data_IF_781728862671
#
_entry.id   IF_781728862671
#
_cell.length_a   1.000
_cell.length_b   1.000
_cell.length_c   1.000
_cell.angle_alpha   90.00
_cell.angle_beta   90.00
_cell.angle_gamma   90.00
#
_symmetry.space_group_name_H-M   'P 1'
#
loop_
_entity.id
_entity.type
_entity.pdbx_description
1 polymer ?
#
# COMPACT_ATOMS: atom_id res chain seq x y z
N UNK A 1 -12.40 20.36 10.13
CA UNK A 1 -11.95 18.55 10.32
C UNK A 1 -10.52 18.71 10.19
N UNK A 2 -9.44 18.14 11.28
CA UNK A 2 -8.36 18.07 11.28
C UNK A 2 -7.70 16.93 10.41
N UNK A 3 -6.64 16.61 9.25
CA UNK A 3 -6.64 14.69 9.27
C UNK A 3 -5.02 15.07 9.92
N UNK A 4 -4.66 14.15 10.21
CA UNK A 4 -3.55 13.84 10.84
C UNK A 4 -3.01 12.43 9.56
N UNK A 5 -1.64 12.21 9.04
CA UNK A 5 -1.19 11.70 7.98
C UNK A 5 0.08 11.04 8.54
N UNK A 6 -0.37 9.77 8.80
CA UNK A 6 1.24 9.13 9.65
C UNK A 6 2.00 8.48 8.20
N UNK A 7 3.13 8.61 7.98
CA UNK A 7 4.21 8.06 6.84
C UNK A 7 3.74 8.76 5.74
N UNK A 8 3.49 10.75 6.47
CA UNK A 8 3.35 11.53 5.18
C UNK A 8 4.26 11.70 3.77
N UNK A 9 5.60 11.00 4.37
CA UNK A 9 6.78 11.19 3.17
C UNK A 9 7.12 9.94 2.81
N UNK A 10 6.22 9.29 2.70
CA UNK A 10 6.08 7.97 2.01
C UNK A 10 5.55 7.96 0.69
N UNK A 11 5.47 7.15 -0.44
CA UNK A 11 5.53 7.08 -1.89
C UNK A 11 3.77 7.10 -1.18
N UNK A 12 2.78 6.50 -0.75
CA UNK A 12 0.94 6.66 -0.74
C UNK A 12 0.86 7.94 -0.13
N UNK A 13 1.71 8.15 1.20
CA UNK A 13 1.58 9.33 2.39
C UNK A 13 1.57 10.69 1.60
N UNK A 14 2.82 10.68 0.79
CA UNK A 14 2.94 12.07 0.17
C UNK A 14 1.92 12.61 -0.74
N UNK A 15 1.47 11.37 -1.14
CA UNK A 15 -0.12 11.51 -2.50
C UNK A 15 -0.80 12.06 -1.68
N UNK A 16 -1.46 11.07 -0.36
CA UNK A 16 -2.22 11.40 0.29
C UNK A 16 -1.83 13.27 0.76
N UNK A 17 -0.92 13.63 1.31
CA UNK A 17 -0.98 14.87 1.93
C UNK A 17 -1.21 15.89 0.63
N UNK A 18 -0.77 15.90 -0.39
CA UNK A 18 -0.71 16.79 -1.74
C UNK A 18 -2.27 16.76 -2.38
N UNK A 19 -3.01 15.14 -1.95
CA UNK A 19 -4.45 15.55 -2.08
C UNK A 19 -5.51 16.65 -1.05
N UNK A 20 -4.97 16.32 0.18
CA UNK A 20 -5.31 16.70 1.25
C UNK A 20 -5.42 18.13 1.01
N UNK A 21 -3.84 18.67 0.95
CA UNK A 21 -3.89 20.02 0.76
C UNK A 21 -4.25 20.91 -0.35
N UNK A 22 -4.75 19.91 -1.21
CA UNK A 22 -5.54 20.63 -2.95
C UNK A 22 -6.68 20.93 -2.72
N UNK A 23 -7.50 20.35 -1.42
CA UNK A 23 -8.67 20.29 -1.04
C UNK A 23 -8.94 20.80 -0.02
N UNK A 24 -8.57 20.99 0.97
CA UNK A 24 -9.29 21.37 2.41
C UNK A 24 -7.93 21.94 2.81
N UNK A 25 -6.74 22.51 2.13
CA UNK A 25 -6.08 23.46 2.42
C UNK A 25 -5.30 23.08 3.45
N UNK A 26 -4.97 24.07 4.69
CA UNK A 26 -4.41 23.57 6.02
C UNK A 26 -4.80 22.89 6.89
N UNK A 27 -6.13 22.12 6.94
CA UNK A 27 -6.20 21.17 7.50
C UNK A 27 -5.45 20.16 7.70
N UNK A 28 -4.51 19.57 7.11
CA UNK A 28 -4.00 18.22 7.05
C UNK A 28 -2.13 18.37 7.80
N UNK A 29 -2.39 17.58 8.31
CA UNK A 29 -1.07 17.51 9.24
C UNK A 29 -0.40 16.16 8.86
N UNK A 30 1.67 16.50 8.91
CA UNK A 30 1.70 15.41 8.40
C UNK A 30 2.28 14.70 9.82
N UNK A 31 2.30 13.55 10.11
CA UNK A 31 3.86 13.30 11.37
C UNK A 31 4.52 12.41 10.80
N UNK A 32 5.72 12.81 11.03
CA UNK A 32 7.01 12.54 10.65
C UNK A 32 7.97 12.18 11.85
N UNK A 33 9.04 11.23 11.55
CA UNK A 33 10.10 10.85 12.39
C UNK A 33 11.31 11.69 12.56
N UNK A 34 11.63 12.55 11.76
CA UNK A 34 12.82 13.27 11.74
C UNK A 34 12.73 15.15 11.50
N UNK A 35 13.53 16.00 12.03
CA UNK A 35 13.26 17.32 11.92
C UNK A 35 13.38 17.69 10.19
N UNK A 36 14.52 16.96 9.50
CA UNK A 36 14.59 17.01 8.14
C UNK A 36 13.25 16.23 7.47
N UNK A 37 12.42 15.54 7.46
CA UNK A 37 11.01 15.37 7.38
C UNK A 37 9.88 16.39 7.22
N UNK A 38 9.87 17.10 8.46
CA UNK A 38 9.25 17.98 8.95
C UNK A 38 9.59 19.03 8.12
N UNK A 39 11.49 19.63 7.97
CA UNK A 39 11.20 20.55 6.84
C UNK A 39 10.94 20.35 5.48
N UNK A 40 11.22 19.25 5.39
CA UNK A 40 10.15 18.93 3.47
C UNK A 40 9.38 18.94 3.49
N UNK A 41 7.96 18.76 4.48
CA UNK A 41 7.12 18.94 4.50
C UNK A 41 6.42 20.86 4.75
N UNK A 42 7.32 21.54 5.41
CA UNK A 42 7.31 22.55 5.52
C UNK A 42 7.16 23.46 4.29
N UNK A 43 8.76 23.07 3.39
CA UNK A 43 9.12 24.02 2.37
C UNK A 43 7.58 23.63 1.45
N UNK A 44 6.80 23.09 1.28
CA UNK A 44 5.79 22.65 0.45
C UNK A 44 4.45 23.29 1.35
N UNK A 45 4.63 24.09 2.31
CA UNK A 45 3.59 24.73 2.95
C UNK A 45 2.33 23.73 3.80
N UNK A 46 3.48 22.45 4.52
CA UNK A 46 2.27 21.26 4.65
C UNK A 46 2.88 22.12 6.63
N UNK A 47 1.84 21.41 7.05
CA UNK A 47 2.29 21.40 8.66
C UNK A 47 2.42 20.18 8.98
N UNK A 48 3.38 19.80 10.20
CA UNK A 48 4.43 18.67 10.60
C UNK A 48 4.26 18.46 12.16
N UNK A 49 4.14 17.68 12.52
CA UNK A 49 4.71 17.31 13.96
C UNK A 49 5.66 15.91 14.06
N UNK A 50 6.45 16.22 14.45
CA UNK A 50 7.38 15.38 14.67
C UNK A 50 7.36 14.14 16.06
N UNK A 51 7.57 12.54 16.05
CA UNK A 51 7.13 12.15 16.50
C UNK A 51 7.53 10.29 15.75
N UNK A 52 7.50 9.54 16.98
CA UNK A 52 7.59 7.91 16.27
C UNK A 52 6.44 7.18 16.61
N UNK A 53 5.66 6.34 16.19
CA UNK A 53 4.50 5.43 16.03
C UNK A 53 4.45 4.75 17.11
N UNK A 54 6.24 4.42 17.79
CA UNK A 54 6.02 3.42 18.93
C UNK A 54 6.22 4.34 20.20
N UNK A 55 6.17 5.06 20.22
CA UNK A 55 5.94 6.50 21.52
C UNK A 55 4.86 6.80 21.63
N UNK A 56 3.92 6.36 22.57
CA UNK A 56 2.76 6.59 22.97
C UNK A 56 2.30 8.04 22.91
N UNK A 57 3.31 8.46 23.53
CA UNK A 57 3.41 10.07 24.33
C UNK A 57 3.07 11.10 23.01
N UNK A 58 3.80 11.17 21.78
CA UNK A 58 4.09 11.96 20.72
C UNK A 58 2.82 11.39 19.89
N UNK A 59 2.13 10.51 19.63
CA UNK A 59 1.10 9.85 18.80
C UNK A 59 0.02 10.35 19.60
N UNK A 60 -0.30 10.68 20.85
CA UNK A 60 -1.39 10.95 21.68
C UNK A 60 -1.38 12.38 21.72
N UNK A 61 -0.74 13.03 21.45
CA UNK A 61 -0.24 14.76 21.39
C UNK A 61 -0.98 14.95 20.33
N UNK A 62 -0.03 13.94 18.81
CA UNK A 62 -0.68 14.62 17.64
C UNK A 62 -2.19 14.12 17.38
N UNK A 63 -2.64 13.12 17.71
CA UNK A 63 -3.79 12.70 17.69
C UNK A 63 -4.86 13.07 18.18
N UNK A 64 -4.87 13.24 19.31
CA UNK A 64 -5.64 14.45 20.29
C UNK A 64 -6.36 15.82 19.73
N UNK A 65 -5.54 15.95 18.27
CA UNK A 65 -6.05 17.30 17.64
C UNK A 65 -6.62 17.05 16.53
N UNK A 66 -6.46 15.92 15.97
CA UNK A 66 -6.98 15.04 14.76
C UNK A 66 -8.76 14.24 14.98
N UNK A 67 -9.02 15.05 14.13
CA UNK A 67 -10.93 14.30 13.58
C UNK A 67 -10.64 12.71 13.24
N UNK A 68 -9.67 12.76 11.97
CA UNK A 68 -9.52 12.00 11.34
C UNK A 68 -8.14 11.70 11.52
N UNK A 69 -7.44 10.18 10.95
CA UNK A 69 -5.96 9.90 11.07
C UNK A 69 -6.45 9.09 9.72
N UNK A 70 -4.99 9.33 9.26
CA UNK A 70 -5.11 8.13 7.82
C UNK A 70 -3.78 7.71 7.78
N UNK A 71 -3.24 6.42 8.34
CA UNK A 71 -2.19 5.47 8.84
C UNK A 71 -1.42 5.26 6.95
N UNK A 72 -0.58 5.27 6.74
CA UNK A 72 0.37 4.84 5.16
C UNK A 72 1.58 4.74 5.88
N UNK A 73 1.86 4.03 6.78
CA UNK A 73 2.77 3.36 7.74
C UNK A 73 3.17 2.14 7.23
N UNK A 74 4.06 1.65 6.55
CA UNK A 74 4.30 0.36 6.20
C UNK A 74 6.19 0.54 6.35
N UNK A 75 6.44 -1.16 6.68
CA UNK A 75 7.50 -1.47 6.39
C UNK A 75 7.75 -2.43 5.21
N UNK A 76 7.82 -2.65 4.17
CA UNK A 76 8.07 -3.27 3.09
C UNK A 76 9.60 -3.79 2.95
N UNK A 77 9.82 -4.90 3.52
CA UNK A 77 11.16 -5.49 3.28
C UNK A 77 11.07 -6.99 4.33
N UNK A 78 12.26 -7.28 4.02
CA UNK A 78 12.54 -9.04 4.32
C UNK A 78 12.99 -9.32 5.74
N UNK A 79 13.54 -7.92 6.17
CA UNK A 79 14.01 -7.95 8.01
C UNK A 79 12.69 -8.15 8.90
N UNK A 80 12.40 -9.44 9.37
CA UNK A 80 11.28 -9.70 9.99
C UNK A 80 11.36 -8.64 11.62
N UNK A 81 12.46 -8.40 12.33
CA UNK A 81 12.28 -7.43 13.48
C UNK A 81 11.50 -6.06 12.79
N UNK A 82 12.30 -5.27 11.75
CA UNK A 82 11.79 -4.63 11.38
C UNK A 82 9.69 -4.42 10.65
N UNK A 83 9.93 -5.52 10.31
CA UNK A 83 8.20 -5.87 10.01
C UNK A 83 7.78 -5.68 11.40
N UNK A 84 8.10 -6.60 12.68
CA UNK A 84 6.96 -6.69 13.44
C UNK A 84 7.26 -5.03 14.58
N UNK A 85 8.20 -4.45 14.75
CA UNK A 85 8.50 -3.36 15.10
C UNK A 85 7.66 -2.35 14.28
N UNK A 86 7.72 -2.03 13.25
CA UNK A 86 6.57 -1.43 12.10
C UNK A 86 5.20 -1.02 12.30
N UNK A 87 4.89 -2.60 11.51
CA UNK A 87 4.13 -3.09 10.84
C UNK A 87 2.69 -3.34 12.05
N UNK A 88 3.33 -4.22 12.68
CA UNK A 88 2.73 -4.69 13.98
C UNK A 88 2.55 -3.85 15.34
N UNK A 89 3.48 -3.72 16.18
CA UNK A 89 3.80 -2.81 17.37
C UNK A 89 3.17 -1.58 17.12
N UNK A 90 4.06 -1.00 15.59
CA UNK A 90 3.54 0.52 15.18
C UNK A 90 2.23 0.57 14.96
N UNK A 91 1.14 -0.56 14.72
CA UNK A 91 0.19 0.08 13.85
C UNK A 91 -0.89 -0.59 15.62
N UNK A 92 -0.78 -1.43 16.10
CA UNK A 92 -1.41 -1.91 16.80
C UNK A 92 -1.38 -0.49 18.33
N UNK A 93 -0.14 0.21 18.17
CA UNK A 93 -0.24 1.84 19.28
C UNK A 93 -0.71 2.77 18.59
N UNK A 94 -1.21 2.83 17.00
CA UNK A 94 -1.78 3.80 16.27
C UNK A 94 -2.97 3.60 16.98
N UNK A 95 -3.83 2.22 16.56
CA UNK A 95 -5.33 2.07 16.95
C UNK A 95 -5.12 2.05 18.25
N UNK A 96 -5.10 1.57 19.21
CA UNK A 96 -5.42 1.97 20.61
C UNK A 96 -4.86 3.30 20.87
N UNK A 97 -4.20 3.71 20.55
CA UNK A 97 -4.38 5.39 21.24
C UNK A 97 -5.18 6.41 20.55
N UNK A 98 -5.45 6.09 18.76
CA UNK A 98 -6.66 6.32 17.86
C UNK A 98 -8.21 6.12 18.94
N UNK A 99 -8.51 4.64 19.60
CA UNK A 99 -9.37 4.86 20.58
C UNK A 99 -9.60 5.26 21.34
N UNK A 100 -7.95 5.42 22.11
CA UNK A 100 -7.92 6.18 23.76
C UNK A 100 -8.51 7.73 23.53
N UNK A 101 -7.97 8.42 22.68
CA UNK A 101 -8.29 9.60 22.43
C UNK A 101 -8.92 10.22 21.73
N UNK A 102 -10.18 9.27 21.18
CA UNK A 102 -11.65 9.09 20.50
C UNK A 102 -11.61 10.26 19.07
N UNK A 103 -10.55 9.64 18.57
CA UNK A 103 -10.28 9.73 16.51
C UNK A 103 -11.85 9.16 16.09
N UNK A 104 -12.23 10.41 15.56
CA UNK A 104 -13.59 9.93 14.38
C UNK A 104 -13.51 9.05 13.51
N UNK A 105 -12.11 8.85 12.99
CA UNK A 105 -12.38 7.80 11.52
C UNK A 105 -10.86 7.81 11.64
N UNK A 106 -10.37 6.44 11.87
CA UNK A 106 -9.24 6.17 11.34
C UNK A 106 -8.88 4.75 10.42
N UNK A 107 -8.14 5.42 9.20
CA UNK A 107 -7.74 4.58 7.81
C UNK A 107 -6.78 4.04 7.89
N UNK A 108 -6.06 2.75 7.70
CA UNK A 108 -5.22 1.91 7.54
C UNK A 108 -5.06 1.34 5.75
N UNK A 109 -3.91 1.91 5.66
CA UNK A 109 -3.98 1.39 3.90
C UNK A 109 -2.99 0.09 4.00
N UNK A 110 -3.50 -1.17 4.01
CA UNK A 110 -2.66 -2.51 3.79
C UNK A 110 -2.65 -2.64 2.71
N UNK A 111 -2.65 -4.17 2.45
CA UNK A 111 -2.20 -4.96 1.39
C UNK A 111 -3.12 -6.11 0.92
N UNK A 112 -3.52 -6.32 -0.39
CA UNK A 112 -4.22 -7.70 -0.72
C UNK A 112 -3.23 -8.74 -0.51
N UNK A 113 -1.79 -8.32 -0.63
CA UNK A 113 -0.58 -9.52 -0.40
C UNK A 113 -1.34 -10.09 0.67
N UNK A 114 -2.14 -9.90 1.79
CA UNK A 114 -2.45 -10.52 3.19
C UNK A 114 -3.12 -11.72 2.75
N UNK A 115 -3.66 -11.61 1.75
CA UNK A 115 -4.11 -13.11 1.15
C UNK A 115 -2.96 -14.52 0.60
N UNK A 116 -1.99 -13.90 -0.02
CA UNK A 116 -0.54 -15.38 0.16
C UNK A 116 -0.94 -15.47 -1.45
N UNK A 117 -0.45 -16.66 -1.58
CA UNK A 117 -0.09 -17.04 -3.14
C UNK A 117 -1.44 -17.11 -3.97
N UNK A 118 -1.67 -16.58 -5.16
CA UNK A 118 -2.72 -17.07 -5.92
C UNK A 118 -2.73 -18.14 -6.37
N UNK A 119 -3.41 -18.35 -8.17
CA UNK A 119 -4.26 -17.55 -8.35
C UNK A 119 -5.22 -17.39 -7.66
N UNK A 120 -5.69 -15.66 -7.60
CA UNK A 120 -6.96 -15.46 -7.66
C UNK A 120 -7.95 -14.54 -8.75
N UNK A 121 -9.23 -14.90 -9.02
CA UNK A 121 -10.02 -13.87 -9.92
C UNK A 121 -11.10 -13.52 -9.41
N UNK A 122 -11.51 -12.21 -9.49
CA UNK A 122 -12.43 -11.62 -9.00
C UNK A 122 -13.28 -11.61 -7.29
N UNK A 123 -11.74 -11.86 -6.63
CA UNK A 123 -12.24 -11.82 -5.04
C UNK A 123 -12.48 -11.17 -4.51
N UNK A 124 -13.36 -11.29 -3.77
CA UNK A 124 -14.42 -10.17 -3.08
C UNK A 124 -13.37 -10.48 -1.56
N UNK A 125 -13.72 -9.39 -0.74
CA UNK A 125 -13.14 -9.12 0.87
C UNK A 125 -14.30 -10.22 1.09
N UNK A 126 -13.37 -10.84 2.03
CA UNK A 126 -13.83 -12.27 2.70
C UNK A 126 -13.95 -13.54 2.05
N UNK A 127 -13.43 -13.39 0.65
CA UNK A 127 -13.95 -14.12 -0.36
C UNK A 127 -12.42 -15.52 -0.14
N UNK A 128 -11.14 -15.23 0.30
CA UNK A 128 -10.20 -16.36 0.71
C UNK A 128 -10.21 -16.15 2.20
N UNK A 129 -9.33 -17.07 2.82
CA UNK A 129 -8.64 -16.81 4.14
C UNK A 129 -7.38 -16.29 4.13
N UNK A 130 -6.98 -15.65 5.28
CA UNK A 130 -5.78 -14.68 5.13
C UNK A 130 -4.55 -15.94 5.12
N UNK A 131 -3.60 -15.76 3.77
CA UNK A 131 -2.46 -16.62 4.29
C UNK A 131 -1.30 -16.20 3.77
N UNK A 132 -0.71 -14.77 4.29
CA UNK A 132 0.29 -14.09 3.96
C UNK A 132 1.67 -14.77 4.13
N UNK A 133 2.34 -14.98 3.22
CA UNK A 133 4.35 -15.48 2.72
C UNK A 133 5.30 -14.92 3.22
N UNK A 134 5.43 -13.18 3.11
CA UNK A 134 6.16 -12.59 3.41
C UNK A 134 6.13 -11.79 4.77
N UNK A 135 7.12 -11.96 5.35
CA UNK A 135 7.64 -10.85 6.77
C UNK A 135 6.32 -9.40 6.85
N UNK A 136 6.56 -8.87 5.43
CA UNK A 136 5.91 -7.28 5.85
C UNK A 136 4.19 -8.15 5.45
N UNK A 137 3.94 -9.06 4.90
CA UNK A 137 2.77 -9.56 4.89
C UNK A 137 1.81 -10.08 5.85
N UNK A 138 2.39 -11.05 6.55
CA UNK A 138 2.38 -11.03 8.11
C UNK A 138 1.73 -10.26 8.76
N UNK A 139 2.79 -9.48 9.22
CA UNK A 139 2.60 -8.26 10.08
C UNK A 139 1.58 -7.47 9.90
N UNK A 140 0.96 -7.12 8.64
CA UNK A 140 0.53 -5.92 8.33
C UNK A 140 -1.02 -7.13 8.43
N UNK A 141 -1.12 -8.06 8.25
CA UNK A 141 -2.46 -8.92 8.62
C UNK A 141 -2.71 -8.88 10.04
N UNK A 142 -2.07 -8.87 10.49
CA UNK A 142 -2.23 -8.87 12.58
C UNK A 142 -2.39 -7.31 12.99
N UNK A 143 -1.77 -6.64 11.91
CA UNK A 143 -1.94 -4.94 11.84
C UNK A 143 -3.32 -4.33 11.59
N UNK A 144 -4.38 -5.45 10.74
CA UNK A 144 -5.69 -5.40 10.07
C UNK A 144 -6.79 -5.35 10.95
N UNK A 145 -6.34 -6.77 12.27
CA UNK A 145 -7.29 -6.72 13.68
C UNK A 145 -7.33 -5.32 14.50
N UNK A 146 -6.36 -4.57 14.68
CA UNK A 146 -5.96 -3.87 15.44
C UNK A 146 -6.94 -2.78 14.90
N UNK A 147 -6.83 -2.08 13.87
CA UNK A 147 -7.46 -1.05 13.31
C UNK A 147 -8.62 -1.64 13.14
N UNK A 148 -9.37 -3.31 13.06
CA UNK A 148 -10.37 -2.91 12.90
C UNK A 148 -11.34 -3.30 14.13
N UNK A 149 -10.45 -3.72 15.37
CA UNK A 149 -11.04 -3.46 16.97
C UNK A 149 -10.95 -2.59 17.06
N UNK A 150 -10.72 -1.49 16.79
CA UNK A 150 -10.41 0.07 17.07
C UNK A 150 -11.45 0.69 16.45
N UNK A 151 -12.54 0.24 15.91
CA UNK A 151 -13.53 0.71 14.75
C UNK A 151 -12.96 1.47 13.31
N UNK A 152 -11.59 1.08 13.29
CA UNK A 152 -10.70 1.69 11.46
C UNK A 152 -11.17 1.01 10.71
N UNK A 153 -11.18 1.78 9.69
CA UNK A 153 -11.27 1.23 8.16
C UNK A 153 -9.72 0.35 7.46
N UNK A 154 -9.47 -0.54 7.33
CA UNK A 154 -9.18 -1.06 6.38
C UNK A 154 -9.06 -0.92 4.85
N UNK A 155 -8.21 -0.30 4.23
CA UNK A 155 -8.00 -0.27 2.57
C UNK A 155 -6.81 -0.97 2.49
N UNK A 156 -7.07 -2.07 1.04
CA UNK A 156 -6.36 -3.29 0.29
C UNK A 156 -6.02 -3.20 -0.69
N UNK A 157 -5.21 -2.04 -1.22
CA UNK A 157 -4.83 -1.64 -2.46
C UNK A 157 -4.03 -3.24 -3.38
N UNK A 158 -3.85 -3.64 -4.09
CA UNK A 158 -3.15 -4.92 -4.75
C UNK A 158 -1.61 -3.95 -4.98
N UNK A 159 -1.22 -3.92 -6.12
CA UNK A 159 0.17 -3.40 -6.69
C UNK A 159 -0.45 -1.71 -6.92
N UNK A 160 0.46 -0.86 -6.51
CA UNK A 160 0.28 0.93 -6.69
C UNK A 160 1.61 0.88 -7.40
N UNK A 161 1.17 1.95 -8.41
CA UNK A 161 1.91 2.70 -8.91
C UNK A 161 2.02 3.95 -9.65
N UNK A 162 2.66 4.29 -10.30
CA UNK A 162 2.49 5.92 -10.72
C UNK A 162 4.03 6.65 -10.22
N UNK A 163 3.57 7.94 -10.51
CA UNK A 163 4.84 8.95 -9.76
C UNK A 163 5.49 8.86 -8.33
N UNK A 164 6.48 8.38 -8.44
CA UNK A 164 6.75 8.16 -6.91
C UNK A 164 7.19 6.30 -6.70
N UNK A 165 6.50 5.81 -7.68
CA UNK A 165 6.43 3.96 -7.46
C UNK A 165 8.04 3.91 -7.57
N UNK A 166 8.79 3.15 -6.54
CA UNK A 166 10.15 2.42 -6.39
C UNK A 166 9.65 0.62 -6.01
N UNK A 167 8.85 0.69 -5.99
CA UNK A 167 8.32 -1.15 -5.44
C UNK A 167 7.93 -2.07 -6.26
N UNK A 168 6.56 -1.77 -7.42
CA UNK A 168 6.32 -2.23 -7.91
C UNK A 168 6.80 -2.73 -9.68
N UNK A 169 6.43 -1.88 -10.47
CA UNK A 169 6.93 -1.63 -12.16
C UNK A 169 8.58 -1.24 -12.21
N UNK A 170 9.33 -0.88 -10.84
CA UNK A 170 10.40 -1.23 -11.05
C UNK A 170 11.66 -2.65 -10.93
N UNK A 171 10.38 -3.63 -9.94
CA UNK A 171 10.69 -5.01 -9.63
C UNK A 171 10.00 -5.38 -10.72
N UNK A 172 9.04 -5.42 -11.31
CA UNK A 172 8.44 -6.04 -12.28
C UNK A 172 9.50 -5.59 -13.71
N UNK A 173 10.14 -4.75 -13.71
CA UNK A 173 10.76 -4.95 -15.27
C UNK A 173 11.94 -5.23 -14.76
N UNK A 174 12.45 -5.27 -13.18
CA UNK A 174 14.14 -5.72 -13.15
C UNK A 174 14.00 -7.46 -13.43
N UNK A 175 12.87 -8.03 -13.06
CA UNK A 175 13.04 -9.74 -12.98
C UNK A 175 12.72 -9.76 -14.28
N UNK A 176 11.87 -9.63 -15.20
CA UNK A 176 11.62 -9.58 -17.20
C UNK A 176 13.28 -9.34 -17.47
N UNK A 177 13.37 -8.09 -17.22
CA UNK A 177 15.02 -7.91 -17.62
C UNK A 177 16.08 -9.02 -17.49
N UNK A 178 16.25 -9.90 -16.09
CA UNK A 178 17.26 -10.63 -15.54
C UNK A 178 16.87 -12.22 -16.22
N UNK A 179 15.04 -12.47 -16.60
CA UNK A 179 15.10 -13.37 -16.96
C UNK A 179 15.15 -13.69 -19.34
N UNK A 180 15.62 -12.00 -19.29
CA UNK A 180 15.16 -11.53 -20.50
C UNK A 180 14.03 -12.41 -21.56
N UNK A 181 12.86 -12.41 -20.71
CA UNK A 181 11.80 -13.24 -21.35
C UNK A 181 10.46 -12.18 -20.76
N UNK A 182 9.24 -12.36 -21.16
CA UNK A 182 7.97 -12.68 -20.71
C UNK A 182 7.61 -13.50 -20.09
N UNK A 183 7.22 -13.85 -18.60
CA UNK A 183 6.29 -15.03 -18.47
C UNK A 183 5.06 -15.09 -19.22
N UNK A 184 4.57 -16.71 -19.69
CA UNK A 184 3.62 -16.55 -20.20
C UNK A 184 2.52 -15.40 -20.74
N UNK A 185 3.47 -15.08 -22.12
CA UNK A 185 3.23 -13.86 -22.92
C UNK A 185 2.85 -12.67 -22.05
N UNK A 186 2.45 -12.38 -20.83
CA UNK A 186 2.66 -11.76 -19.96
C UNK A 186 1.03 -11.77 -19.81
N UNK A 187 0.59 -12.40 -20.27
CA UNK A 187 -1.58 -13.02 -19.54
C UNK A 187 -2.01 -12.92 -18.33
N UNK A 188 -0.98 -12.86 -17.43
CA UNK A 188 -1.75 -12.89 -15.96
C UNK A 188 -2.14 -11.69 -15.44
N UNK A 189 -3.10 -11.37 -14.99
CA UNK A 189 -3.95 -10.42 -14.53
C UNK A 189 -4.12 -10.03 -13.44
N UNK A 190 -4.15 -9.06 -13.19
CA UNK A 190 -3.71 -8.28 -11.85
C UNK A 190 -4.68 -7.18 -11.66
N UNK A 191 -4.86 -7.06 -10.07
CA UNK A 191 -5.40 -5.97 -9.50
C UNK A 191 -4.40 -5.05 -9.59
N UNK A 192 -4.45 -3.56 -9.83
CA UNK A 192 -3.39 -2.36 -10.48
C UNK A 192 -4.10 -1.51 -9.48
N UNK A 193 -3.87 -0.50 -9.09
CA UNK A 193 -4.16 1.17 -8.73
C UNK A 193 -3.08 1.98 -9.01
N UNK A 194 -3.85 2.97 -10.02
CA UNK A 194 -2.67 4.35 -10.23
C UNK A 194 -2.85 4.88 -8.51
N UNK A 195 -1.31 5.78 -7.89
CA UNK A 195 -1.43 5.97 -6.63
C UNK A 195 -2.17 7.59 -6.46
N UNK A 196 -2.87 7.78 -7.85
CA UNK A 196 -3.61 9.37 -7.46
C UNK A 196 -4.96 8.74 -7.17
N UNK A 197 -5.33 8.03 -8.21
CA UNK A 197 -6.62 7.15 -8.17
C UNK A 197 -7.10 6.29 -6.78
N UNK A 198 -5.69 6.01 -6.02
CA UNK A 198 -6.07 4.94 -4.46
C UNK A 198 -6.35 6.19 -3.63
N UNK A 199 -5.22 7.63 -3.60
CA UNK A 199 -5.07 8.46 -2.85
C UNK A 199 -6.62 9.32 -3.27
N UNK A 200 -7.39 9.47 -4.26
CA UNK A 200 -8.60 10.09 -4.70
C UNK A 200 -9.81 9.26 -3.65
N UNK A 201 -9.49 7.39 -3.77
CA UNK A 201 -10.26 6.61 -3.59
C UNK A 201 -10.38 6.95 -1.50
N UNK A 202 -8.99 7.21 -1.25
CA UNK A 202 -8.93 7.18 0.57
C UNK A 202 -9.41 8.62 1.40
N UNK A 203 -9.42 9.73 0.09
CA UNK A 203 -10.08 11.06 0.70
C UNK A 203 -11.59 10.80 0.73
N UNK A 204 -11.70 9.90 -0.28
CA UNK A 204 -13.87 10.08 -0.31
C UNK A 204 -14.01 8.94 1.00
N UNK A 205 -13.33 8.05 0.80
CA UNK A 205 -13.68 7.27 2.23
C UNK A 205 -13.12 7.81 3.53
N UNK A 206 -12.35 9.14 3.71
CA UNK A 206 -12.39 9.79 4.87
C UNK A 206 -13.27 10.96 5.35
N UNK A 207 -13.96 11.31 4.24
CA UNK A 207 -14.99 12.26 4.08
C UNK A 207 -16.52 12.10 4.18
N UNK A 208 -16.57 10.55 3.65
CA UNK A 208 -17.67 10.00 3.59
C UNK A 208 -18.90 10.26 5.03
N UNK A 209 -20.13 10.67 4.31
CA UNK A 209 -21.17 11.04 5.79
C UNK A 209 -21.82 9.58 6.71
N UNK A 210 -21.19 8.41 6.27
CA UNK A 210 -21.10 6.89 6.69
C UNK A 210 -19.92 6.50 6.63
N UNK A 211 -19.17 6.93 7.70
CA UNK A 211 -17.37 6.23 7.91
C UNK A 211 -17.94 4.77 7.72
N UNK A 212 -17.11 3.32 7.36
CA UNK A 212 -17.21 2.16 7.14
C UNK A 212 -16.32 1.42 8.77
N UNK A 213 -17.03 1.68 9.89
CA UNK A 213 -16.15 1.70 11.31
C UNK A 213 -16.27 -0.22 11.01
N UNK A 214 -14.99 -0.44 11.06
CA UNK A 214 -14.33 -1.65 11.35
C UNK A 214 -14.93 -2.71 10.25
N UNK A 215 -14.80 -2.04 9.02
CA UNK A 215 -14.69 -2.68 7.31
C UNK A 215 -13.29 -2.76 7.13
N UNK A 216 -13.17 -4.07 6.09
CA UNK A 216 -12.36 -3.79 4.82
C UNK A 216 -12.70 -3.39 3.63
N UNK A 217 -11.73 -2.87 2.85
CA UNK A 217 -12.36 -2.62 1.47
C UNK A 217 -11.21 -3.10 0.28
N UNK A 218 -11.17 -2.95 -0.47
CA UNK A 218 -10.23 -3.43 -1.89
C UNK A 218 -10.25 -1.91 -2.79
N UNK A 219 -9.06 -1.54 -2.75
CA UNK A 219 -8.86 -0.24 -3.53
C UNK A 219 -8.34 -0.64 -4.83
N UNK A 220 -8.60 -0.94 -5.74
CA UNK A 220 -8.01 -0.92 -7.37
C UNK A 220 -8.65 -0.59 -8.46
N UNK A 221 -8.23 -0.20 -9.40
CA UNK A 221 -8.89 0.30 -10.63
C UNK A 221 -9.40 -0.78 -11.01
N UNK A 222 -11.14 -0.05 -12.07
CA UNK A 222 -11.77 -1.20 -11.79
C UNK A 222 -12.23 -2.21 -13.07
N UNK A 223 -10.72 -2.02 -13.76
CA UNK A 223 -10.94 -2.88 -15.05
C UNK A 223 -9.08 -3.35 -14.20
N UNK A 224 -8.76 -4.93 -13.91
CA UNK A 224 -7.48 -5.37 -13.59
C UNK A 224 -6.63 -5.44 -15.08
N UNK A 225 -5.83 -5.30 -14.95
CA UNK A 225 -4.68 -5.49 -16.49
C UNK A 225 -3.54 -6.56 -16.63
N UNK A 226 -3.23 -7.08 -17.67
CA UNK A 226 -2.43 -7.99 -18.09
C UNK A 226 -1.19 -7.75 -17.55
N UNK A 227 -0.32 -8.41 -17.37
CA UNK A 227 1.43 -7.89 -16.91
C UNK A 227 2.02 -7.53 -18.25
N UNK A 228 1.50 -7.82 -19.59
CA UNK A 228 1.59 -7.51 -20.99
C UNK A 228 1.51 -5.85 -21.04
N UNK A 229 0.22 -5.02 -20.86
CA UNK A 229 -0.01 -4.39 -20.76
C UNK A 229 0.42 -3.31 -19.76
N UNK A 230 0.99 -3.89 -18.41
CA UNK A 230 2.05 -2.75 -17.22
C UNK A 230 3.29 -2.76 -17.89
N UNK A 231 3.44 -3.57 -18.77
CA UNK A 231 4.93 -3.75 -19.06
C UNK A 231 5.20 -3.05 -20.01
N UNK A 232 4.18 -3.11 -21.35
CA UNK A 232 4.28 -1.74 -22.46
C UNK A 232 4.02 -0.52 -21.95
N UNK A 233 3.17 -0.18 -20.96
CA UNK A 233 3.23 1.10 -20.48
C UNK A 233 4.11 1.72 -19.76
N UNK A 234 5.21 1.49 -19.01
CA UNK A 234 6.49 1.50 -18.60
C UNK A 234 7.12 1.25 -19.77
N UNK A 235 7.24 0.91 -20.26
CA UNK A 235 8.43 1.14 -21.76
C UNK A 235 8.24 2.14 -22.35
N UNK A 236 6.72 2.65 -22.31
CA UNK A 236 6.05 3.96 -23.15
C UNK A 236 6.62 5.54 -22.04
N UNK A 237 6.83 4.76 -21.14
CA UNK A 237 6.90 6.16 -19.68
C UNK A 237 7.96 5.89 -19.61
N UNK A 238 9.08 5.33 -19.85
CA UNK A 238 10.95 5.22 -20.18
C UNK A 238 11.09 4.90 -21.10
N UNK A 239 12.85 4.55 -21.03
CA UNK A 239 13.20 4.38 -22.04
C UNK A 239 13.76 2.47 -21.34
N UNK A 240 13.14 2.38 -20.92
CA UNK A 240 12.76 0.80 -21.03
C UNK A 240 12.75 0.11 -22.09
N UNK A 241 13.49 -1.21 -22.56
CA UNK A 241 13.13 -2.18 -23.73
C UNK A 241 12.60 -2.77 -23.24
N UNK A 242 11.70 -3.43 -23.59
CA UNK A 242 10.45 -4.35 -23.62
C UNK A 242 11.42 -5.96 -24.13
N UNK A 243 11.67 -6.94 -23.87
CA UNK A 243 11.93 -8.02 -23.96
C UNK A 243 10.78 -8.39 -24.55
N UNK A 244 11.66 -9.54 -26.16
CA UNK A 244 10.48 -9.90 -27.28
C UNK A 244 10.56 -11.11 -27.08
N UNK A 245 11.07 -12.05 -26.53
CA UNK A 245 10.76 -13.41 -26.08
C UNK A 245 9.91 -14.21 -24.88
N UNK A 246 9.27 -14.98 -24.98
CA UNK A 246 7.97 -15.23 -23.74
C UNK A 246 8.73 -16.47 -23.46
N UNK A 247 8.66 -17.45 -22.46
CA UNK A 247 9.23 -18.34 -21.49
C UNK A 247 7.95 -19.02 -21.04
N UNK A 248 7.21 -20.17 -21.17
CA UNK A 248 6.53 -20.86 -20.20
C UNK A 248 6.99 -21.08 -18.75
N UNK A 249 5.96 -19.94 -17.95
CA UNK A 249 5.79 -20.08 -16.40
C UNK A 249 6.38 -21.28 -15.81
N UNK A 250 6.76 -22.56 -15.99
CA UNK A 250 7.64 -23.69 -15.74
C UNK A 250 8.58 -23.48 -15.93
N UNK A 251 9.29 -23.12 -17.05
CA UNK A 251 10.75 -22.63 -17.16
C UNK A 251 11.52 -21.45 -16.79
N UNK A 252 10.04 -20.28 -16.44
CA UNK A 252 10.76 -19.47 -16.10
C UNK A 252 10.97 -19.31 -14.91
N UNK A 253 10.32 -20.18 -13.46
CA UNK A 253 10.69 -21.09 -12.27
C UNK A 253 11.96 -21.48 -11.99
N UNK A 254 12.24 -22.56 -13.21
CA UNK A 254 13.94 -22.82 -13.06
C UNK A 254 15.10 -21.88 -13.43
N UNK A 255 14.56 -21.10 -14.44
CA UNK A 255 15.95 -20.12 -14.55
C UNK A 255 15.44 -19.05 -13.92
N UNK A 256 14.60 -18.57 -13.09
CA UNK A 256 14.44 -17.68 -11.72
C UNK A 256 15.52 -18.50 -10.10
N UNK A 257 15.24 -19.88 -10.12
CA UNK A 257 15.75 -20.80 -9.26
C UNK A 257 17.19 -20.64 -9.39
N UNK A 258 17.82 -20.73 -10.69
CA UNK A 258 19.37 -20.13 -11.00
C UNK A 258 19.79 -19.04 -10.36
N UNK A 259 18.79 -18.12 -11.04
CA UNK A 259 19.28 -16.36 -10.64
C UNK A 259 19.10 -15.86 -9.53
N UNK A 260 18.59 -17.05 -8.34
CA UNK A 260 18.60 -16.32 -7.22
C UNK A 260 17.22 -15.21 -7.53
N UNK A 261 16.63 -15.09 -7.94
CA UNK A 261 15.59 -14.57 -7.85
C UNK A 261 14.32 -15.22 -6.91
N UNK A 262 13.55 -14.24 -5.91
CA UNK A 262 12.61 -14.31 -5.23
C UNK A 262 11.17 -15.24 -5.72
N UNK A 263 10.87 -16.26 -5.58
CA UNK A 263 10.02 -17.57 -6.35
C UNK A 263 8.57 -17.04 -5.59
N UNK A 264 7.82 -16.02 -4.96
CA UNK A 264 7.14 -15.07 -4.37
C UNK A 264 6.62 -14.19 -5.34
N UNK A 265 7.66 -13.55 -5.92
CA UNK A 265 7.84 -12.59 -7.05
C UNK A 265 7.59 -12.92 -8.25
N UNK A 266 7.88 -14.15 -8.41
CA UNK A 266 7.64 -14.93 -9.94
C UNK A 266 6.03 -14.94 -9.86
N UNK A 267 5.85 -15.51 -8.68
CA UNK A 267 4.06 -15.62 -8.49
C UNK A 267 3.37 -14.48 -8.68
N UNK A 268 3.75 -13.47 -8.39
CA UNK A 268 2.82 -12.90 -8.09
C UNK A 268 2.61 -11.95 -9.58
N UNK A 269 3.69 -12.00 -10.49
CA UNK A 269 3.49 -11.50 -11.49
C UNK A 269 3.35 -12.51 -13.26
N UNK A 270 3.22 -14.09 -12.59
CA UNK A 270 2.76 -15.11 -13.60
C UNK A 270 1.72 -15.69 -13.30
N UNK A 271 0.86 -15.37 -12.19
CA UNK A 271 -0.26 -16.25 -11.82
C UNK A 271 -1.36 -14.95 -11.61
N UNK A 272 -2.79 -15.07 -11.74
CA UNK A 272 -3.94 -14.14 -11.25
C UNK A 272 -3.81 -13.64 -10.58
N UNK A 273 -3.94 -12.43 -9.88
CA UNK A 273 -4.34 -11.40 -8.70
C UNK A 273 -4.98 -10.68 -8.65
N UNK A 274 -6.29 -11.08 -8.98
CA UNK A 274 -7.16 -9.47 -9.03
C UNK A 274 -8.60 -10.12 -8.12
N UNK A 275 -8.93 -8.74 -7.47
CA UNK A 275 -9.80 -8.33 -6.96
C UNK A 275 -10.99 -7.48 -6.96
N UNK A 276 -11.97 -7.93 -6.23
CA UNK A 276 -12.98 -7.28 -6.82
C UNK A 276 -13.37 -6.02 -5.68
N UNK A 277 -12.96 -4.86 -6.08
CA UNK A 277 -13.39 -3.29 -5.72
C UNK A 277 -14.78 -2.79 -6.29
N UNK A 278 -15.67 -2.57 -5.31
CA UNK A 278 -16.62 -1.70 -4.40
C UNK A 278 -16.65 -0.22 -4.94
N UNK A 279 -15.58 0.61 -5.31
CA UNK A 279 -15.82 1.62 -4.85
C UNK A 279 -15.81 3.02 -6.54
N UNK A 280 -16.31 2.22 -7.38
CA UNK A 280 -16.80 2.73 -8.25
C UNK A 280 -18.07 2.58 -8.91
#
# INVERSE_FOLDING_TARGET
MTTLVLGATGFIGSAVMNQLVSRDGNAAIGFVRTDSAAKQLSRNGIAATIGDINESASLRVAMSQASTVICCVSYVGDDEQQCVHVNEHGIRNIASIAAAVGVERLLYVSTAAVYGPGPFRDLPVNGAPLKPLSPASRTRALAEEFVRDAGGLVVRPHLVYGPGDRWFLPTLTRIVSRLDSVIDNGSAILSVVDVNLLVRSIYKLSTEQQFRYGSTLHVNEPVPRTVIDLLEHHARETNWTLPQSSIPRADAVKVAAQLGLDMHKIDMISLDHWFRSRLY
#
